data_IF_524157229751
#
_entry.id   IF_524157229751
#
_cell.length_a   1.000
_cell.length_b   1.000
_cell.length_c   1.000
_cell.angle_alpha   90.00
_cell.angle_beta   90.00
_cell.angle_gamma   90.00
#
_symmetry.space_group_name_H-M   'P 1'
#
loop_
_entity.id
_entity.type
_entity.pdbx_description
1 polymer ?
#
# COMPACT_ATOMS: atom_id res chain seq x y z
N UNK A 1 5.37 -5.71 35.16
CA UNK A 1 5.79 -4.82 35.24
C UNK A 1 5.36 -3.73 36.39
N UNK A 2 5.79 -2.97 36.89
CA UNK A 2 5.69 -1.86 38.20
C UNK A 2 4.01 -1.20 37.62
N UNK A 3 3.87 -0.88 36.55
CA UNK A 3 2.76 -0.30 35.32
C UNK A 3 1.19 -1.30 34.72
N UNK A 4 2.03 -2.60 35.77
CA UNK A 4 0.65 -3.87 35.18
C UNK A 4 0.45 -3.88 34.39
N UNK A 5 1.40 -3.73 32.98
CA UNK A 5 1.01 -4.35 31.79
C UNK A 5 1.85 -5.60 31.30
N UNK A 6 2.89 -6.15 32.00
CA UNK A 6 3.34 -6.88 31.43
C UNK A 6 3.38 -8.09 32.92
N UNK A 7 2.49 -9.45 32.86
CA UNK A 7 2.14 -10.31 33.73
C UNK A 7 3.33 -11.51 33.92
N UNK A 8 4.30 -11.13 35.25
CA UNK A 8 5.35 -12.03 35.55
C UNK A 8 4.89 -13.03 35.34
N UNK A 9 6.01 -14.13 34.40
CA UNK A 9 5.94 -15.74 34.00
C UNK A 9 4.44 -16.53 33.16
N UNK A 10 4.95 -17.40 32.77
CA UNK A 10 3.96 -17.76 31.86
C UNK A 10 2.54 -18.02 32.45
N UNK A 11 1.61 -17.50 31.84
CA UNK A 11 0.21 -17.00 32.02
C UNK A 11 -0.43 -18.61 31.68
N UNK A 12 -1.24 -19.37 32.35
CA UNK A 12 -2.02 -20.18 32.27
C UNK A 12 -3.15 -20.67 31.96
N UNK A 13 -3.77 -21.33 31.07
CA UNK A 13 -5.20 -21.21 30.97
C UNK A 13 -5.97 -20.03 30.26
N UNK A 14 -4.58 -19.50 28.81
CA UNK A 14 -5.16 -18.68 27.97
C UNK A 14 -7.01 -19.09 27.46
N UNK A 15 -7.61 -18.33 27.24
CA UNK A 15 -8.11 -18.31 26.36
C UNK A 15 -7.89 -17.30 25.06
N UNK A 16 -8.36 -18.04 23.56
CA UNK A 16 -8.27 -17.20 22.87
C UNK A 16 -9.87 -16.88 21.83
N UNK A 17 -9.92 -15.52 22.15
CA UNK A 17 -10.91 -15.54 21.18
C UNK A 17 -11.26 -14.45 19.90
N UNK A 18 -11.81 -14.68 19.74
CA UNK A 18 -11.77 -14.26 17.72
C UNK A 18 -10.92 -14.23 16.66
N UNK A 19 -10.02 -15.60 16.63
CA UNK A 19 -8.99 -15.58 15.93
C UNK A 19 -9.16 -15.69 14.25
N UNK A 20 -10.08 -16.35 13.83
CA UNK A 20 -9.86 -16.70 12.03
C UNK A 20 -11.68 -16.90 11.87
N UNK A 21 -12.48 -15.84 11.61
CA UNK A 21 -14.04 -15.51 11.28
C UNK A 21 -13.87 -16.01 9.27
N UNK A 22 -12.50 -16.28 9.06
CA UNK A 22 -12.69 -16.20 7.37
C UNK A 22 -12.03 -17.53 7.25
N UNK A 23 -12.15 -18.35 6.34
CA UNK A 23 -11.65 -19.74 5.73
C UNK A 23 -10.44 -19.56 5.48
N UNK A 24 -9.53 -18.26 5.59
CA UNK A 24 -7.92 -18.04 4.96
C UNK A 24 -6.89 -18.93 6.36
N UNK A 25 -7.50 -18.49 7.36
CA UNK A 25 -6.40 -19.04 8.18
C UNK A 25 -6.72 -19.81 9.27
N UNK A 26 -6.16 -20.96 9.77
CA UNK A 26 -6.40 -21.65 10.81
C UNK A 26 -5.20 -21.44 12.12
N UNK A 27 -5.75 -21.46 13.09
CA UNK A 27 -4.95 -20.80 14.39
C UNK A 27 -5.65 -22.42 15.56
N UNK A 28 -4.15 -22.82 15.59
CA UNK A 28 -4.26 -23.72 17.23
C UNK A 28 -3.87 -23.20 18.18
N UNK A 29 -4.59 -23.31 19.66
CA UNK A 29 -3.83 -22.61 20.43
C UNK A 29 -2.94 -23.57 21.02
N UNK A 30 -1.66 -24.09 21.46
CA UNK A 30 -1.20 -25.26 21.98
C UNK A 30 -0.54 -24.84 23.38
N UNK A 31 -1.51 -24.89 23.67
CA UNK A 31 -0.95 -24.16 25.54
C UNK A 31 -1.20 -22.86 25.29
N UNK A 32 -0.21 -22.35 25.63
CA UNK A 32 0.16 -20.59 25.88
C UNK A 32 0.02 -20.08 24.63
N UNK A 33 0.34 -20.79 23.59
CA UNK A 33 1.05 -20.46 22.40
C UNK A 33 -0.12 -20.19 21.30
N UNK A 34 -0.33 -19.28 20.78
CA UNK A 34 -1.10 -19.14 19.41
C UNK A 34 -0.28 -19.56 18.10
N UNK A 35 -0.68 -20.19 17.79
CA UNK A 35 0.02 -21.21 16.28
C UNK A 35 -0.94 -20.85 15.53
N UNK A 36 -0.30 -19.72 13.97
CA UNK A 36 -1.15 -20.14 12.88
C UNK A 36 -0.64 -21.02 12.07
N UNK A 37 -1.50 -21.82 11.44
CA UNK A 37 -1.38 -23.02 10.39
C UNK A 37 -2.08 -22.30 8.78
N UNK A 38 -1.50 -22.35 8.05
CA UNK A 38 -2.37 -22.78 6.77
C UNK A 38 -2.32 -21.25 6.61
N UNK A 39 -1.27 -20.25 6.60
CA UNK A 39 -1.66 -18.93 6.15
C UNK A 39 -1.84 -18.85 4.07
N UNK A 40 -2.76 -19.69 3.37
CA UNK A 40 -2.96 -18.86 1.76
C UNK A 40 -3.08 -18.25 1.85
N UNK A 41 -3.40 -17.00 2.61
CA UNK A 41 -3.62 -15.45 1.78
C UNK A 41 -3.28 -14.53 2.94
N UNK A 42 -3.30 -13.36 2.76
CA UNK A 42 -2.46 -12.15 3.62
C UNK A 42 -4.10 -11.88 4.13
N UNK A 43 -4.38 -11.58 5.68
CA UNK A 43 -5.10 -11.03 6.56
C UNK A 43 -4.62 -9.89 7.58
N UNK A 44 -5.64 -9.32 7.85
CA UNK A 44 -5.34 -8.91 8.90
C UNK A 44 -6.82 -8.51 10.33
N UNK A 45 -6.65 -8.53 11.76
CA UNK A 45 -7.61 -8.44 12.44
C UNK A 45 -7.36 -8.33 13.91
N UNK A 46 -8.35 -8.02 15.04
CA UNK A 46 -7.80 -8.01 16.22
C UNK A 46 -8.06 -9.73 16.80
N UNK A 47 -6.89 -10.44 17.80
CA UNK A 47 -6.67 -11.37 18.57
C UNK A 47 -6.69 -10.79 20.16
N UNK A 48 -7.52 -11.83 20.67
CA UNK A 48 -8.17 -11.32 21.64
C UNK A 48 -7.72 -12.44 22.92
N UNK A 49 -6.67 -12.31 24.05
CA UNK A 49 -6.61 -13.41 24.54
C UNK A 49 -6.82 -13.08 26.16
N UNK A 50 -7.57 -14.20 26.25
CA UNK A 50 -8.23 -13.72 28.31
C UNK A 50 -7.41 -15.00 29.04
N UNK A 51 -7.19 -14.83 29.98
CA UNK A 51 -6.11 -15.44 31.23
C UNK A 51 -6.87 -14.37 32.48
N UNK A 52 -7.23 -15.39 33.97
CA UNK A 52 -6.97 -15.08 35.01
C UNK A 52 -8.17 -13.96 35.24
N UNK A 53 -8.97 -13.57 34.63
CA UNK A 53 -9.79 -12.67 34.58
C UNK A 53 -9.72 -11.57 33.66
N UNK A 54 -8.05 -11.40 33.31
CA UNK A 54 -7.42 -10.26 32.45
C UNK A 54 -7.48 -10.74 30.93
N UNK A 55 -8.04 -9.12 29.84
CA UNK A 55 -7.81 -9.63 28.69
C UNK A 55 -7.33 -8.75 28.04
N UNK A 56 -6.45 -9.21 27.27
CA UNK A 56 -5.16 -8.63 26.67
C UNK A 56 -5.92 -8.45 24.74
N UNK A 57 -5.83 -7.47 23.76
CA UNK A 57 -5.91 -7.36 22.56
C UNK A 57 -4.82 -7.26 21.64
N UNK A 58 -4.45 -7.89 20.60
CA UNK A 58 -3.34 -7.23 19.72
C UNK A 58 -4.10 -7.60 18.18
N UNK A 59 -3.50 -6.42 17.43
CA UNK A 59 -3.58 -6.46 16.44
C UNK A 59 -2.80 -7.15 15.48
N UNK A 60 -2.86 -8.04 14.50
CA UNK A 60 -2.27 -8.88 13.76
C UNK A 60 -2.86 -9.26 12.61
N UNK A 61 -1.25 -9.05 11.84
CA UNK A 61 -1.05 -8.89 10.16
C UNK A 61 -0.23 -9.81 9.42
N UNK A 62 -0.89 -10.85 8.32
CA UNK A 62 -0.30 -11.60 7.87
C UNK A 62 -0.24 -10.82 6.78
N UNK A 63 0.95 -10.85 5.92
CA UNK A 63 1.06 -9.39 4.64
C UNK A 63 1.85 -10.90 3.72
N UNK A 64 1.10 -10.71 2.23
CA UNK A 64 1.42 -10.93 1.11
C UNK A 64 3.21 -11.46 0.98
N UNK A 65 3.48 -12.60 1.01
CA UNK A 65 5.02 -12.46 0.36
C UNK A 65 5.33 -11.90 -1.31
N UNK A 66 6.71 -11.82 -1.67
CA UNK A 66 6.76 -11.60 -3.47
C UNK A 66 7.07 -12.62 -3.85
N UNK A 67 6.32 -13.04 -4.96
CA UNK A 67 5.35 -11.86 -5.76
C UNK A 67 3.91 -11.58 -5.40
N UNK A 68 3.13 -10.60 -5.47
CA UNK A 68 1.87 -10.10 -4.97
C UNK A 68 1.54 -9.44 -6.19
N UNK A 69 0.19 -9.32 -6.54
CA UNK A 69 -0.43 -8.75 -7.84
C UNK A 69 -2.04 -8.14 -7.10
N UNK A 70 -2.53 -7.33 -7.78
CA UNK A 70 -3.96 -6.76 -7.34
C UNK A 70 -3.94 -6.24 -8.46
N UNK A 71 -5.11 -6.68 -9.09
CA UNK A 71 -6.18 -6.26 -10.26
C UNK A 71 -7.65 -5.48 -10.03
N UNK A 72 -8.02 -6.04 -8.50
CA UNK A 72 -9.28 -5.79 -8.06
C UNK A 72 -10.72 -6.66 -8.81
N UNK A 73 -9.93 -6.94 -9.85
CA UNK A 73 -11.66 -7.62 -10.79
C UNK A 73 -12.80 -8.30 -9.93
N UNK A 74 -11.95 -9.67 -9.36
CA UNK A 74 -12.65 -10.44 -8.58
C UNK A 74 -13.31 -10.04 -7.21
N UNK A 75 -13.11 -8.74 -7.13
CA UNK A 75 -13.43 -7.74 -5.51
C UNK A 75 -15.23 -7.90 -5.87
N UNK A 76 -16.17 -8.50 -5.07
CA UNK A 76 -17.59 -8.10 -5.16
C UNK A 76 -17.81 -6.70 -4.09
N UNK A 77 -18.09 -5.69 -5.54
CA UNK A 77 -18.84 -4.46 -4.60
C UNK A 77 -20.09 -5.21 -4.20
N UNK A 78 -20.41 -3.70 -3.14
CA UNK A 78 -21.21 -3.83 -2.53
C UNK A 78 -22.44 -1.90 -2.36
N UNK A 79 -23.56 -2.29 -1.94
CA UNK A 79 -23.65 -0.40 -2.14
C UNK A 79 -23.20 0.34 -1.21
N UNK A 80 -22.50 1.31 -0.92
CA UNK A 80 -22.06 1.76 -0.39
C UNK A 80 -23.18 2.51 0.70
N UNK A 81 -23.08 2.55 2.08
CA UNK A 81 -24.05 2.65 3.13
C UNK A 81 -24.47 3.99 2.70
N UNK A 82 -23.77 4.84 2.44
CA UNK A 82 -23.85 6.81 2.64
C UNK A 82 -24.76 7.22 1.11
N UNK A 83 -23.87 6.13 -0.36
CA UNK A 83 -24.42 6.78 -1.76
C UNK A 83 -25.10 5.92 -2.70
N UNK A 84 -25.11 5.14 -2.28
CA UNK A 84 -25.41 3.94 -3.09
C UNK A 84 -25.27 3.60 -3.83
N UNK A 85 -23.84 4.25 -4.06
CA UNK A 85 -22.86 3.98 -5.53
C UNK A 85 -22.23 2.66 -4.94
N UNK A 86 -22.23 1.31 -5.92
CA UNK A 86 -21.35 -0.14 -5.69
C UNK A 86 -19.69 0.41 -5.19
N UNK A 87 -19.23 -0.05 -3.86
CA UNK A 87 -17.56 -0.42 -3.64
C UNK A 87 -17.70 -1.33 -2.96
N UNK A 88 -16.30 -1.26 -2.55
CA UNK A 88 -15.65 -2.69 -1.69
C UNK A 88 -14.45 -2.12 -1.09
N UNK A 89 -14.39 -1.94 0.16
CA UNK A 89 -13.27 -1.57 1.10
C UNK A 89 -11.96 -2.29 0.41
N UNK A 90 -10.73 -1.13 0.58
CA UNK A 90 -9.76 -2.21 0.27
C UNK A 90 -9.16 -3.30 1.23
N UNK A 91 -8.70 -4.17 0.65
CA UNK A 91 -7.40 -5.49 1.46
C UNK A 91 -7.15 -4.76 2.76
N UNK A 92 -7.79 -5.90 3.68
CA UNK A 92 -7.58 -5.44 5.35
C UNK A 92 -6.28 -5.79 5.76
N UNK A 93 -5.18 -6.27 5.39
CA UNK A 93 -3.84 -6.17 5.96
C UNK A 93 -3.32 -4.97 4.98
N UNK A 94 -3.45 -4.15 4.17
CA UNK A 94 -3.40 -2.80 3.68
C UNK A 94 -3.67 -2.00 4.97
N UNK A 95 -2.22 -1.29 5.36
CA UNK A 95 -1.91 -0.62 6.66
C UNK A 95 -2.33 0.89 6.21
N UNK A 96 -3.58 1.39 6.91
CA UNK A 96 -3.98 3.19 6.63
C UNK A 96 -4.56 3.57 5.40
N UNK A 97 -4.95 2.07 4.80
CA UNK A 97 -5.84 2.40 3.50
C UNK A 97 -7.78 2.24 3.82
N UNK A 98 -8.03 1.57 4.51
CA UNK A 98 -9.44 1.88 5.11
C UNK A 98 -9.98 3.16 5.26
N UNK A 99 -11.19 3.51 4.54
CA UNK A 99 -11.76 4.91 4.59
C UNK A 99 -10.87 5.81 3.67
N UNK A 100 -9.65 5.43 3.06
CA UNK A 100 -8.93 6.55 2.35
C UNK A 100 -9.50 6.04 0.89
N UNK A 101 -9.10 4.73 0.76
CA UNK A 101 -9.19 3.95 -0.53
C UNK A 101 -10.59 3.14 -0.35
N UNK A 102 -10.93 3.06 -1.63
CA UNK A 102 -12.73 2.08 -2.10
C UNK A 102 -12.53 1.68 -3.78
N UNK A 103 -12.30 0.41 -3.65
CA UNK A 103 -12.58 -0.80 -4.92
C UNK A 103 -13.73 0.03 -5.40
N UNK A 104 -13.79 0.32 -6.34
CA UNK A 104 -14.97 0.71 -7.24
C UNK A 104 -15.13 0.53 -9.00
N UNK A 105 -16.20 0.59 -9.14
CA UNK A 105 -16.09 0.54 -11.30
C UNK A 105 -15.60 2.08 -12.06
N UNK A 106 -14.75 1.78 -12.93
CA UNK A 106 -14.59 3.18 -13.30
C UNK A 106 -14.54 2.46 -15.20
N UNK A 107 -15.22 2.72 -16.01
CA UNK A 107 -15.22 2.25 -17.35
C UNK A 107 -15.65 0.74 -17.44
N UNK A 108 -16.05 0.36 -16.84
CA UNK A 108 -16.45 -1.44 -16.98
C UNK A 108 -14.95 -2.71 -16.21
N UNK A 109 -13.65 -1.42 -15.51
CA UNK A 109 -13.07 -2.01 -14.88
C UNK A 109 -13.30 -1.53 -13.90
N UNK A 110 -12.80 -2.77 -13.10
CA UNK A 110 -12.52 -2.51 -11.42
C UNK A 110 -11.56 -1.96 -10.60
N UNK A 111 -11.52 -0.51 -9.88
CA UNK A 111 -10.22 -0.30 -10.13
C UNK A 111 -10.31 0.51 -8.36
N UNK A 112 -8.82 1.08 -7.95
CA UNK A 112 -8.53 1.31 -6.51
C UNK A 112 -8.78 2.69 -6.44
N UNK A 113 -10.13 3.36 -6.26
CA UNK A 113 -10.31 4.96 -6.37
C UNK A 113 -9.84 5.40 -4.84
N UNK A 114 -8.76 6.60 -5.04
CA UNK A 114 -8.57 7.07 -3.88
C UNK A 114 -10.50 8.20 -3.32
N UNK A 115 -10.16 8.11 -2.25
CA UNK A 115 -12.00 8.33 -1.69
C UNK A 115 -11.50 9.89 -1.17
N UNK A 116 -12.76 11.01 -1.62
CA UNK A 116 -12.56 11.93 -1.52
C UNK A 116 -13.55 12.36 -0.35
N UNK A 117 -14.07 11.62 0.35
CA UNK A 117 -15.20 11.57 1.12
C UNK A 117 -14.78 12.48 2.33
N UNK A 118 -13.53 12.34 3.07
CA UNK A 118 -12.73 13.04 3.90
C UNK A 118 -11.92 13.72 4.00
N UNK A 119 -11.84 15.00 3.69
CA UNK A 119 -10.90 16.07 3.95
C UNK A 119 -9.30 15.86 4.74
N UNK A 120 -9.71 15.48 5.63
CA UNK A 120 -8.39 15.40 6.55
C UNK A 120 -7.16 13.86 5.59
N UNK A 121 -8.22 13.12 4.65
CA UNK A 121 -7.43 12.12 3.95
C UNK A 121 -6.78 12.58 2.65
N UNK A 122 -6.94 13.71 2.24
CA UNK A 122 -6.75 14.69 1.07
C UNK A 122 -5.81 13.75 0.43
N UNK A 123 -4.51 13.63 1.75
CA UNK A 123 -3.24 12.78 1.58
C UNK A 123 -2.79 11.43 2.10
N UNK A 124 -2.46 10.58 1.45
CA UNK A 124 -2.37 9.47 1.95
C UNK A 124 -1.47 8.61 1.70
N UNK A 125 -0.85 7.72 2.38
CA UNK A 125 -0.02 6.99 2.25
C UNK A 125 -0.42 5.68 3.09
N UNK A 126 -0.26 4.29 2.19
CA UNK A 126 -1.02 3.10 2.52
C UNK A 126 -0.11 1.93 2.30
N UNK A 127 0.37 1.23 3.57
CA UNK A 127 1.42 0.00 3.66
C UNK A 127 0.71 -1.23 2.89
N UNK A 128 1.60 -2.23 2.07
CA UNK A 128 0.74 -3.55 2.09
C UNK A 128 1.95 -4.80 2.20
N UNK A 129 2.85 -4.41 2.59
CA UNK A 129 3.94 -5.02 2.85
C UNK A 129 4.62 -5.29 4.18
N UNK A 130 5.86 -6.09 4.51
CA UNK A 130 6.14 -6.14 5.18
C UNK A 130 7.74 -5.36 5.44
N UNK A 131 7.80 -4.02 6.61
CA UNK A 131 8.65 -3.47 6.99
C UNK A 131 10.29 -3.72 6.57
N UNK A 132 10.44 -5.65 6.47
CA UNK A 132 11.67 -5.90 6.35
C UNK A 132 11.93 -6.02 4.51
N UNK A 133 11.17 -6.05 3.96
CA UNK A 133 11.20 -6.34 2.45
C UNK A 133 12.46 -5.78 2.07
N UNK A 134 12.79 -6.61 1.20
CA UNK A 134 13.77 -5.89 0.19
C UNK A 134 14.04 -6.17 -0.99
N UNK A 135 14.91 -5.50 -2.01
CA UNK A 135 14.75 -5.89 -3.67
C UNK A 135 13.95 -6.22 -4.31
N UNK A 136 12.67 -5.22 -4.08
CA UNK A 136 11.63 -5.56 -4.96
C UNK A 136 11.37 -4.59 -6.27
N UNK A 137 10.64 -4.65 -7.22
CA UNK A 137 9.93 -4.00 -8.40
C UNK A 137 8.71 -3.43 -7.67
N UNK A 138 8.03 -2.74 -7.46
CA UNK A 138 6.58 -2.10 -7.77
C UNK A 138 6.37 -1.66 -9.15
N UNK A 139 5.39 -2.39 -9.30
CA UNK A 139 4.56 -1.58 -10.88
C UNK A 139 3.30 -1.30 -10.56
N UNK A 140 2.71 -0.46 -10.68
CA UNK A 140 1.48 -0.15 -11.09
C UNK A 140 0.41 0.96 -12.00
N UNK A 141 -0.28 0.65 -12.36
CA UNK A 141 -1.30 1.70 -13.37
C UNK A 141 -1.87 3.28 -12.84
N UNK A 142 -1.80 4.31 -13.18
CA UNK A 142 -2.44 5.04 -12.35
C UNK A 142 -3.05 6.14 -13.30
N UNK A 143 -4.46 6.69 -12.90
CA UNK A 143 -4.72 7.32 -13.87
C UNK A 143 -5.84 8.10 -12.82
N UNK A 144 -5.62 10.08 -12.94
CA UNK A 144 -6.27 10.79 -12.23
C UNK A 144 -7.54 11.85 -12.95
N UNK A 145 -8.01 12.06 -11.94
CA UNK A 145 -9.56 12.80 -12.99
C UNK A 145 -8.82 14.21 -12.89
N UNK A 146 -9.80 15.25 -13.40
CA UNK A 146 -9.17 16.50 -13.19
C UNK A 146 -9.56 16.52 -14.36
N UNK A 147 -8.79 18.22 -14.55
CA UNK A 147 -8.68 19.19 -15.77
C UNK A 147 -7.54 19.74 -15.67
N UNK A 148 -7.35 20.77 -17.44
CA UNK A 148 -6.05 21.05 -17.28
C UNK A 148 -5.42 22.26 -16.32
N UNK A 149 -6.31 22.38 -15.05
CA UNK A 149 -5.66 23.37 -14.11
C UNK A 149 -5.38 22.41 -12.69
N UNK A 150 -6.20 21.45 -12.51
CA UNK A 150 -6.72 20.64 -11.61
C UNK A 150 -6.31 19.40 -11.71
N UNK A 151 -5.53 18.85 -11.16
CA UNK A 151 -5.12 17.21 -11.64
C UNK A 151 -4.97 16.93 -10.10
N UNK A 152 -5.21 15.45 -9.94
CA UNK A 152 -4.80 14.66 -8.27
C UNK A 152 -3.23 14.22 -8.72
N UNK A 153 -2.45 13.84 -7.58
CA UNK A 153 -1.25 12.88 -7.28
C UNK A 153 -1.31 11.65 -6.85
N UNK A 154 -0.61 10.76 -7.40
CA UNK A 154 -0.48 9.68 -6.96
C UNK A 154 0.65 8.68 -7.33
N UNK A 155 0.96 7.83 -6.20
CA UNK A 155 2.35 7.25 -6.89
C UNK A 155 2.50 5.68 -6.05
N UNK A 156 3.29 5.58 -5.89
CA UNK A 156 4.35 3.98 -4.71
C UNK A 156 5.35 4.70 -3.80
N UNK A 157 5.26 3.49 -2.74
CA UNK A 157 6.34 3.68 -1.87
C UNK A 157 7.00 2.45 -2.33
N UNK A 158 8.28 2.42 -2.92
CA UNK A 158 9.35 1.56 -2.51
C UNK A 158 10.64 1.96 -1.77
N UNK A 159 10.83 0.77 -0.82
CA UNK A 159 12.00 0.66 -0.21
C UNK A 159 12.10 2.19 0.46
N UNK A 160 11.35 2.56 1.12
CA UNK A 160 10.96 4.01 1.91
C UNK A 160 11.15 5.14 0.95
N UNK A 161 11.11 4.80 -0.10
CA UNK A 161 11.17 6.14 -0.95
C UNK A 161 10.14 6.41 -1.24
N UNK A 162 9.13 7.36 -1.74
CA UNK A 162 8.08 7.89 -2.38
C UNK A 162 8.45 8.25 -3.61
N UNK A 163 7.40 7.67 -4.30
CA UNK A 163 7.67 8.37 -5.79
C UNK A 163 6.11 8.16 -6.66
N UNK A 164 6.11 9.54 -7.36
CA UNK A 164 4.80 10.42 -7.16
C UNK A 164 4.56 10.87 -8.69
N UNK A 165 3.47 10.79 -9.53
CA UNK A 165 3.27 11.37 -10.32
C UNK A 165 2.77 12.39 -9.89
N UNK A 166 3.38 14.03 -9.90
CA UNK A 166 2.33 15.04 -9.40
C UNK A 166 1.36 15.70 -10.50
N UNK A 167 0.30 15.62 -10.31
CA UNK A 167 -0.66 16.85 -11.19
C UNK A 167 -0.33 17.75 -11.58
N UNK A 168 -0.75 18.34 -10.06
CA UNK A 168 -0.45 20.35 -10.77
C UNK A 168 1.03 20.56 -10.78
N UNK A 169 1.75 19.91 -10.45
CA UNK A 169 3.47 20.37 -10.78
C UNK A 169 3.82 19.82 -11.87
N UNK A 170 3.34 18.55 -12.75
CA UNK A 170 3.23 18.22 -14.03
C UNK A 170 4.79 17.41 -14.01
N UNK A 171 5.35 17.05 -12.72
CA UNK A 171 6.50 16.20 -12.44
C UNK A 171 6.52 14.36 -12.38
N UNK A 172 7.26 13.66 -12.07
CA UNK A 172 7.91 12.90 -11.81
C UNK A 172 8.85 12.75 -10.70
N UNK A 173 8.14 12.70 -9.53
CA UNK A 173 9.31 12.90 -8.07
C UNK A 173 9.80 11.27 -7.13
N UNK A 174 11.12 11.70 -6.92
CA UNK A 174 11.63 10.61 -6.00
C UNK A 174 11.78 11.89 -4.58
N UNK A 175 11.30 10.93 -3.92
CA UNK A 175 11.28 11.49 -2.56
C UNK A 175 11.83 11.01 -1.19
N UNK A 176 12.51 11.31 -0.23
CA UNK A 176 12.67 10.15 1.30
C UNK A 176 13.03 11.58 1.90
N UNK A 177 11.71 11.52 3.27
CA UNK A 177 12.01 12.67 3.73
C UNK A 177 12.63 13.99 3.13
N UNK A 178 11.85 15.03 2.74
CA UNK A 178 11.97 15.77 1.33
C UNK A 178 13.33 16.86 1.72
N UNK A 179 14.11 17.40 2.71
CA UNK A 179 15.41 17.26 3.05
C UNK A 179 16.44 16.94 2.78
N UNK A 180 16.25 15.07 2.57
CA UNK A 180 17.54 14.64 2.31
C UNK A 180 17.58 13.98 0.95
N UNK A 181 16.32 13.59 0.13
CA UNK A 181 16.30 12.93 -1.18
C UNK A 181 14.75 13.67 -1.66
N UNK A 182 15.38 14.82 -2.90
CA UNK A 182 14.01 15.45 -3.56
C UNK A 182 13.92 15.95 -4.86
N UNK A 183 14.41 14.87 -5.59
CA UNK A 183 14.44 15.03 -7.24
C UNK A 183 13.42 14.47 -8.06
N UNK A 184 13.09 15.43 -8.90
CA UNK A 184 12.27 15.48 -9.63
C UNK A 184 12.36 15.58 -11.39
N UNK A 185 11.63 15.38 -12.24
CA UNK A 185 11.79 15.00 -13.77
C UNK A 185 10.80 15.85 -14.36
N UNK A 186 10.42 16.92 -15.18
CA UNK A 186 9.48 17.19 -15.52
C UNK A 186 8.47 16.46 -16.07
N UNK A 187 7.24 15.86 -16.10
CA UNK A 187 6.15 14.48 -16.95
C UNK A 187 5.23 15.32 -17.08
N UNK A 188 4.90 15.48 -18.28
CA UNK A 188 3.16 15.72 -18.43
C UNK A 188 2.74 14.55 -18.35
N UNK A 189 1.59 14.49 -17.99
CA UNK A 189 0.68 13.66 -17.79
C UNK A 189 -1.28 14.07 -18.07
N UNK A 190 -1.61 13.58 -19.13
CA UNK A 190 -3.35 14.05 -19.25
C UNK A 190 -4.09 13.22 -18.15
N UNK A 191 -5.15 14.00 -17.92
CA UNK A 191 -5.86 13.32 -17.12
C UNK A 191 -6.71 12.77 -17.92
N UNK A 192 -7.55 11.72 -17.17
CA UNK A 192 -8.22 10.88 -17.94
C UNK A 192 -7.90 9.88 -18.97
N UNK A 193 -6.06 9.79 -18.45
CA UNK A 193 -5.45 8.75 -19.19
C UNK A 193 -4.89 7.99 -18.39
N UNK A 194 -4.76 6.77 -18.90
CA UNK A 194 -4.02 5.84 -17.67
C UNK A 194 -2.13 5.33 -17.84
N UNK A 195 -1.11 5.84 -16.88
CA UNK A 195 -0.29 5.82 -17.07
C UNK A 195 0.25 4.55 -16.30
N UNK A 196 1.45 3.78 -16.73
CA UNK A 196 1.82 2.84 -16.16
C UNK A 196 3.56 3.02 -15.69
N UNK A 197 3.49 3.35 -14.19
CA UNK A 197 4.47 3.12 -13.33
C UNK A 197 5.58 2.33 -13.02
N UNK A 198 6.51 1.89 -12.75
CA UNK A 198 7.39 0.57 -12.89
C UNK A 198 8.65 1.90 -11.69
N UNK A 199 9.17 0.94 -10.98
CA UNK A 199 9.77 1.65 -9.47
C UNK A 199 10.41 0.71 -9.18
N UNK A 200 12.02 1.09 -8.94
CA UNK A 200 13.14 -0.23 -8.38
C UNK A 200 14.12 0.80 -8.03
N UNK A 201 15.01 0.09 -6.33
CA UNK A 201 15.89 0.32 -6.02
C UNK A 201 17.11 -0.31 -5.88
N UNK A 202 18.23 -0.53 -6.26
CA UNK A 202 19.40 -0.90 -6.40
C UNK A 202 20.50 -0.10 -5.39
N UNK A 203 20.50 -1.36 -4.44
CA UNK A 203 21.45 -1.13 -3.76
C UNK A 203 22.54 -1.65 -4.20
N UNK A 204 23.96 -1.16 -3.78
CA UNK A 204 25.42 -1.33 -4.53
C UNK A 204 26.29 -2.23 -3.88
N UNK A 205 25.88 -2.33 -2.29
CA UNK A 205 26.44 -3.20 -1.34
C UNK A 205 27.26 -2.60 -0.98
N UNK A 206 28.00 -1.04 -0.76
CA UNK A 206 28.49 -0.63 -0.62
C UNK A 206 27.74 0.78 0.66
N UNK A 207 27.09 0.83 0.33
CA UNK A 207 25.70 1.38 1.34
C UNK A 207 24.88 2.75 0.31
N UNK A 208 25.83 2.69 -1.17
CA UNK A 208 25.29 3.40 -1.76
C UNK A 208 24.17 3.26 -2.69
N UNK A 209 23.26 3.48 -3.83
CA UNK A 209 22.36 2.99 -4.06
C UNK A 209 21.63 4.01 -5.35
N UNK A 210 20.57 3.03 -6.26
CA UNK A 210 20.12 4.01 -7.44
C UNK A 210 18.58 3.93 -6.88
N UNK A 211 17.87 5.24 -7.22
CA UNK A 211 16.39 5.28 -7.13
C UNK A 211 15.58 5.40 -8.28
N UNK A 212 15.22 4.28 -9.25
CA UNK A 212 14.75 4.10 -10.48
C UNK A 212 13.68 4.37 -10.82
N UNK A 213 12.85 5.07 -11.46
CA UNK A 213 11.50 4.57 -11.83
C UNK A 213 11.16 5.41 -13.23
N UNK A 214 10.60 5.06 -14.14
CA UNK A 214 10.04 4.96 -15.06
C UNK A 214 8.23 5.12 -15.35
N UNK A 215 7.79 5.92 -16.47
CA UNK A 215 6.37 6.01 -16.65
C UNK A 215 5.95 6.13 -18.20
N UNK A 216 5.08 5.21 -18.22
CA UNK A 216 4.51 5.56 -19.73
C UNK A 216 3.21 5.45 -20.22
N UNK A 217 2.83 5.66 -21.12
CA UNK A 217 0.75 5.43 -21.36
C UNK A 217 1.38 4.39 -21.34
N UNK A 218 -0.39 3.10 -20.51
CA UNK A 218 -0.60 2.23 -20.50
C UNK A 218 -0.50 1.30 -21.72
N UNK A 219 -0.95 1.66 -22.68
CA UNK A 219 -0.99 0.82 -24.04
C UNK A 219 0.47 1.31 -24.95
N UNK A 220 1.05 1.76 -24.31
CA UNK A 220 2.86 1.64 -24.83
C UNK A 220 3.48 1.30 -24.62
N UNK A 221 4.65 0.15 -25.36
CA UNK A 221 6.04 -0.17 -24.66
C UNK A 221 6.12 0.37 -24.12
N UNK A 222 6.78 -0.33 -23.09
CA UNK A 222 7.76 -0.33 -21.85
C UNK A 222 8.91 0.25 -22.39
N UNK A 223 9.06 2.06 -22.24
CA UNK A 223 10.66 2.41 -22.21
C UNK A 223 11.76 1.60 -21.68
N UNK A 224 12.56 1.82 -22.99
CA UNK A 224 14.11 0.88 -22.54
C UNK A 224 15.58 1.65 -21.04
N UNK A 225 14.90 3.14 -21.45
CA UNK A 225 15.73 3.54 -20.05
C UNK A 225 14.38 4.57 -19.11
N UNK A 226 15.77 4.30 -18.23
CA UNK A 226 14.67 5.09 -17.01
C UNK A 226 14.25 6.62 -17.14
N UNK A 227 12.86 6.61 -16.59
CA UNK A 227 12.64 8.50 -16.90
C UNK A 227 12.93 9.72 -15.80
N UNK A 228 13.51 8.64 -14.59
CA UNK A 228 14.49 9.33 -13.55
C UNK A 228 15.23 8.01 -12.76
N UNK A 229 16.28 9.04 -12.45
CA UNK A 229 17.26 7.70 -11.71
C UNK A 229 18.20 9.24 -10.75
N UNK A 230 18.24 8.49 -9.66
CA UNK A 230 18.25 9.54 -8.47
C UNK A 230 19.54 8.64 -7.60
N UNK A 231 20.66 8.94 -7.93
CA UNK A 231 22.12 8.50 -7.05
C UNK A 231 21.57 8.83 -5.55
N UNK A 232 21.55 7.90 -4.50
CA UNK A 232 21.48 7.92 -3.35
C UNK A 232 22.60 7.80 -2.11
N UNK A 233 23.01 8.36 -1.91
CA UNK A 233 24.79 8.37 -0.99
C UNK A 233 24.32 6.91 0.42
N UNK A 234 23.30 7.32 0.71
CA UNK A 234 22.73 6.47 1.82
C UNK A 234 21.57 5.63 1.24
N UNK A 235 21.42 4.30 0.72
CA UNK A 235 20.75 3.77 0.15
C UNK A 235 19.33 2.84 1.39
N UNK A 236 17.72 3.06 1.35
CA UNK A 236 17.86 2.58 2.16
C UNK A 236 17.48 0.74 1.37
N UNK A 237 17.94 0.40 2.21
CA UNK A 237 17.87 -1.24 1.89
C UNK A 237 16.91 -2.43 1.82
N UNK A 238 16.04 -1.67 3.37
CA UNK A 238 14.46 -2.50 3.23
C UNK A 238 12.87 -1.59 3.66
N UNK A 239 12.07 -2.01 3.18
CA UNK A 239 10.79 -0.96 3.62
C UNK A 239 9.70 -1.71 2.84
N UNK A 240 8.62 -1.45 3.40
CA UNK A 240 7.36 -1.85 3.15
C UNK A 240 6.65 -1.33 1.43
N UNK A 241 6.51 -2.06 0.26
CA UNK A 241 5.66 -1.38 -0.17
C UNK A 241 4.54 -0.69 -0.21
N UNK A 242 4.10 0.19 -0.90
CA UNK A 242 2.82 1.01 -0.57
C UNK A 242 2.43 1.30 -1.70
N UNK A 243 1.44 2.08 -1.55
CA UNK A 243 0.58 3.08 -2.32
C UNK A 243 0.94 4.63 -1.96
N UNK A 244 0.40 5.90 -2.62
CA UNK A 244 0.23 6.89 -2.09
C UNK A 244 -0.80 7.36 -3.25
N UNK A 245 -1.48 8.52 -2.57
CA UNK A 245 -2.55 9.45 -3.10
C UNK A 245 -2.38 10.72 -2.33
N UNK A 246 -2.90 11.86 -3.52
CA UNK A 246 -3.41 13.26 -3.29
C UNK A 246 -4.31 13.54 -4.10
N UNK A 247 -5.30 13.83 -3.26
CA UNK A 247 -6.57 15.08 -4.01
C UNK A 247 -6.71 15.82 -3.49
N UNK A 248 -6.05 16.93 -4.16
CA UNK A 248 -6.10 18.66 -3.94
C UNK A 248 -7.81 19.22 -3.69
N UNK A 249 -8.14 19.43 -2.34
CA UNK A 249 -9.41 20.18 -2.22
C UNK A 249 -10.64 19.03 -2.31
N UNK A 250 -10.46 17.64 -2.18
CA UNK A 250 -11.34 16.44 -2.50
C UNK A 250 -11.86 16.96 -3.48
N UNK A 251 -11.84 17.84 -4.52
CA UNK A 251 -12.64 17.80 -5.99
C UNK A 251 -11.95 16.68 -7.00
N UNK A 252 -11.04 15.58 -7.47
CA UNK A 252 -10.90 14.82 -8.45
C UNK A 252 -10.44 13.20 -7.55
N UNK A 253 -10.86 12.29 -8.11
CA UNK A 253 -10.08 11.13 -7.76
C UNK A 253 -8.89 10.64 -8.27
N UNK A 254 -8.63 10.51 -7.74
CA UNK A 254 -6.86 8.97 -8.60
C UNK A 254 -7.14 7.61 -8.21
N UNK A 255 -7.12 7.27 -9.47
CA UNK A 255 -7.47 5.51 -9.57
C UNK A 255 -6.07 4.63 -9.65
N UNK A 256 -5.76 3.71 -8.74
CA UNK A 256 -4.67 2.63 -9.14
C UNK A 256 -5.49 1.16 -9.63
N UNK A 257 -4.79 0.69 -10.50
CA UNK A 257 -4.61 -0.68 -11.31
C UNK A 257 -3.88 -1.26 -11.09
N UNK A 258 -3.78 -2.70 -11.62
CA UNK A 258 -2.54 -3.45 -11.95
C UNK A 258 -1.58 -3.35 -11.35
N UNK A 259 -1.77 -3.23 -9.77
CA UNK A 259 -0.94 -3.62 -8.69
C UNK A 259 0.23 -4.59 -8.69
N UNK A 260 1.59 -4.35 -8.83
CA UNK A 260 2.33 -5.84 -9.01
C UNK A 260 3.53 -5.24 -8.07
N UNK A 261 4.25 -6.11 -6.91
CA UNK A 261 5.82 -6.54 -6.31
C UNK A 261 5.53 -7.60 -6.96
N UNK A 262 7.00 -7.65 -7.29
CA UNK A 262 8.18 -8.58 -7.52
C UNK A 262 9.45 -8.27 -7.54
N UNK A 263 10.47 -9.76 -7.48
CA UNK A 263 11.35 -9.46 -6.93
C UNK A 263 12.32 -9.07 -7.87
N UNK A 264 13.28 -7.94 -7.68
CA UNK A 264 14.33 -7.69 -8.91
C UNK A 264 15.04 -8.66 -9.41
N UNK A 265 15.20 -8.51 -10.81
CA UNK A 265 16.02 -9.21 -11.49
C UNK A 265 17.31 -8.68 -11.31
#
# INVERSE_FOLDING_TARGET
>A
DSNGQVVPGAVKGVTWSNPFATRAVHVRSIGDRLSVRDLSAPWAGVVTATAGGLTGKARVRVVANIPYAADFDAVSLKPHPKSGVPFAPPPSWWVGASKKWEVAELDGEKVLAKSIAIPLFQRNMSLFGHPMMSDYTVQVDIRTDGNRRVKSSAGVVNQRYLITLKGNHQQLQVSSNDWIVKEAVKFRWKAKTWYRMKTRVDADGDGTGWVRAKVWERDKPEPAGWTIEVDVPHVHTHGSPGIWGFTPQSRFRVYLDNLSVTTNE
#
